data_IF_742388617881
#
_entry.id   IF_742388617881
#
_cell.length_a   1.000
_cell.length_b   1.000
_cell.length_c   1.000
_cell.angle_alpha   90.00
_cell.angle_beta   90.00
_cell.angle_gamma   90.00
#
_symmetry.space_group_name_H-M   'P 1'
#
loop_
_entity.id
_entity.type
_entity.pdbx_description
1 polymer ?
#
# COMPACT_ATOMS: atom_id res chain seq x y z
N UNK A 1 3.17 69.09 -66.27
CA UNK A 1 4.54 69.22 -66.57
C UNK A 1 5.26 68.41 -66.07
N UNK A 2 5.99 67.03 -67.09
CA UNK A 2 6.08 65.81 -66.74
C UNK A 2 7.14 65.78 -65.71
N UNK A 3 7.53 64.44 -65.19
CA UNK A 3 8.73 63.87 -64.90
C UNK A 3 8.72 63.10 -63.10
N UNK A 4 8.26 62.16 -63.60
CA UNK A 4 8.92 60.60 -63.56
C UNK A 4 9.80 60.38 -62.34
N UNK A 5 10.30 58.83 -62.14
CA UNK A 5 10.81 57.81 -61.30
C UNK A 5 10.79 57.66 -59.68
N UNK A 6 11.41 56.91 -59.23
CA UNK A 6 11.10 55.43 -59.68
C UNK A 6 12.07 54.79 -57.91
N UNK A 7 11.21 53.86 -57.10
CA UNK A 7 11.67 53.03 -56.34
C UNK A 7 12.71 53.25 -55.24
N UNK A 8 12.43 52.82 -54.00
CA UNK A 8 12.95 51.76 -52.95
C UNK A 8 12.20 51.08 -52.32
N UNK A 9 12.35 49.64 -52.39
CA UNK A 9 11.66 48.71 -51.08
C UNK A 9 12.58 48.98 -50.05
N UNK A 10 12.31 49.30 -48.89
CA UNK A 10 13.04 48.72 -47.72
C UNK A 10 12.30 47.89 -46.52
N UNK A 11 12.47 46.67 -45.95
CA UNK A 11 11.91 46.22 -45.31
C UNK A 11 11.47 46.92 -43.67
N UNK A 12 10.44 46.77 -42.85
CA UNK A 12 10.03 46.80 -41.48
C UNK A 12 9.83 45.57 -40.76
N UNK A 13 10.74 45.08 -39.89
CA UNK A 13 10.06 43.96 -38.97
C UNK A 13 9.05 44.18 -38.38
N UNK A 14 7.62 43.17 -38.02
CA UNK A 14 6.85 43.09 -37.41
C UNK A 14 7.28 42.63 -35.64
N UNK A 15 6.73 43.76 -34.91
CA UNK A 15 7.01 42.93 -33.41
C UNK A 15 5.79 42.87 -32.98
N UNK A 16 5.51 41.54 -32.59
CA UNK A 16 4.67 41.18 -31.86
C UNK A 16 4.27 41.45 -30.38
N UNK A 17 3.48 42.43 -30.11
CA UNK A 17 2.41 43.17 -28.93
C UNK A 17 2.20 41.50 -27.83
N UNK A 18 2.87 41.66 -26.83
CA UNK A 18 2.51 40.55 -25.93
C UNK A 18 1.68 41.35 -24.23
N UNK A 19 0.58 40.98 -24.79
CA UNK A 19 -0.30 41.51 -23.59
C UNK A 19 -1.22 40.42 -23.63
N UNK A 20 -0.98 39.65 -22.43
CA UNK A 20 -1.96 39.11 -21.35
C UNK A 20 -3.27 38.28 -21.63
N UNK A 21 -2.97 36.78 -21.39
CA UNK A 21 -4.47 35.52 -21.50
C UNK A 21 -4.31 35.62 -19.97
N UNK A 22 -5.15 35.79 -19.60
CA UNK A 22 -5.84 35.42 -18.08
C UNK A 22 -6.08 33.89 -17.74
N UNK A 23 -5.66 33.32 -16.81
CA UNK A 23 -5.56 32.25 -16.12
C UNK A 23 -7.23 31.38 -15.51
N UNK A 24 -7.76 31.68 -16.46
CA UNK A 24 -9.05 31.05 -16.34
C UNK A 24 -9.72 29.77 -17.35
N UNK A 25 -8.84 29.81 -18.68
CA UNK A 25 -9.64 28.63 -19.37
C UNK A 25 -8.64 27.58 -19.64
N UNK A 26 -7.91 27.10 -19.30
CA UNK A 26 -7.55 25.68 -19.44
C UNK A 26 -8.26 24.41 -18.42
N UNK A 27 -9.55 24.67 -18.19
CA UNK A 27 -10.64 23.50 -17.33
C UNK A 27 -11.73 23.27 -18.96
N UNK A 28 -11.19 23.01 -20.17
CA UNK A 28 -11.96 21.81 -20.89
C UNK A 28 -11.16 21.46 -22.04
N UNK A 29 -10.45 19.95 -21.63
CA UNK A 29 -10.60 18.95 -22.24
C UNK A 29 -9.02 18.23 -22.17
N UNK A 30 -9.08 17.55 -20.79
CA UNK A 30 -8.14 16.84 -20.35
C UNK A 30 -8.46 15.30 -21.16
N UNK A 31 -8.18 14.38 -22.25
CA UNK A 31 -8.60 13.70 -22.88
C UNK A 31 -7.30 12.35 -21.91
N UNK A 32 -8.67 11.82 -21.17
CA UNK A 32 -8.25 10.73 -19.51
C UNK A 32 -7.95 9.40 -20.35
N UNK A 33 -6.46 10.16 -21.08
CA UNK A 33 -5.62 8.53 -20.67
C UNK A 33 -4.37 9.02 -20.15
N UNK A 34 -4.06 8.06 -18.85
CA UNK A 34 -3.36 7.94 -18.67
C UNK A 34 -3.19 7.75 -16.94
N UNK A 35 -2.60 6.52 -16.87
CA UNK A 35 -2.04 6.06 -15.50
C UNK A 35 -1.46 6.72 -14.40
N UNK A 36 -2.10 8.02 -13.93
CA UNK A 36 -1.79 9.02 -13.17
C UNK A 36 -2.34 9.35 -11.76
N UNK A 37 -1.99 9.36 -10.86
CA UNK A 37 -2.38 9.80 -9.04
C UNK A 37 -3.39 11.05 -9.19
N UNK A 38 -4.25 11.22 -9.18
CA UNK A 38 -5.24 12.01 -9.03
C UNK A 38 -4.59 13.49 -8.08
N UNK A 39 -4.59 14.70 -8.81
CA UNK A 39 -4.34 15.75 -7.89
C UNK A 39 -5.01 15.83 -6.64
N UNK A 40 -4.16 15.86 -5.47
CA UNK A 40 -2.92 16.43 -5.53
C UNK A 40 -1.61 15.63 -5.39
N UNK A 41 -2.44 14.36 -5.61
CA UNK A 41 -1.10 13.17 -5.10
C UNK A 41 -0.35 12.83 -6.17
N UNK A 42 0.90 12.69 -5.83
CA UNK A 42 2.21 12.19 -7.00
C UNK A 42 2.42 11.17 -6.91
N UNK A 43 2.41 10.42 -8.06
CA UNK A 43 3.59 8.96 -8.45
C UNK A 43 4.48 9.08 -7.93
N UNK A 44 4.73 7.61 -6.95
CA UNK A 44 6.00 7.09 -6.56
C UNK A 44 5.89 5.64 -6.53
N UNK A 45 6.83 5.05 -7.61
CA UNK A 45 7.29 3.71 -8.22
C UNK A 45 5.08 3.57 -8.37
N UNK A 46 4.47 2.36 -7.88
CA UNK A 46 2.78 2.26 -8.39
C UNK A 46 1.78 2.54 -7.33
N UNK A 47 2.32 3.55 -6.95
CA UNK A 47 1.89 4.07 -5.16
C UNK A 47 1.05 5.92 -5.34
N UNK A 48 0.15 6.73 -5.01
CA UNK A 48 -0.25 7.81 -4.71
C UNK A 48 0.35 8.26 -3.59
N UNK A 49 0.91 9.28 -3.54
CA UNK A 49 1.22 10.01 -2.60
C UNK A 49 1.08 11.63 -1.92
N UNK A 50 0.86 12.35 -1.47
CA UNK A 50 0.61 13.76 -1.07
C UNK A 50 1.62 13.78 -0.08
N UNK A 51 2.69 14.55 -0.33
CA UNK A 51 3.58 15.43 0.28
C UNK A 51 3.18 16.98 0.96
N UNK A 52 3.18 17.29 2.31
CA UNK A 52 2.06 18.91 2.35
C UNK A 52 3.48 19.53 2.49
N UNK A 53 2.63 20.64 1.92
CA UNK A 53 3.31 22.10 2.36
C UNK A 53 3.34 22.99 3.72
N UNK A 54 2.27 21.77 4.41
CA UNK A 54 2.30 22.29 5.85
C UNK A 54 2.79 21.98 6.65
N UNK A 55 3.00 22.43 8.04
CA UNK A 55 3.41 21.46 9.14
C UNK A 55 2.48 21.90 10.09
N UNK A 56 2.12 19.96 10.78
CA UNK A 56 1.10 20.42 11.30
C UNK A 56 2.00 19.26 12.66
N UNK A 57 0.76 19.48 14.00
CA UNK A 57 0.96 18.57 15.00
C UNK A 57 0.72 16.75 14.15
N UNK A 58 1.04 15.60 14.62
CA UNK A 58 1.06 14.53 14.25
C UNK A 58 -0.56 13.99 14.03
N UNK A 59 -1.33 14.41 14.61
CA UNK A 59 -2.68 14.41 14.98
C UNK A 59 -3.78 15.46 13.80
N UNK A 60 -3.08 16.24 14.09
CA UNK A 60 -3.69 16.74 12.93
C UNK A 60 -3.52 16.77 11.73
N UNK A 61 -2.21 16.20 11.53
CA UNK A 61 -1.65 15.62 10.05
C UNK A 61 -2.56 14.51 9.70
N UNK A 62 -2.49 13.97 10.61
CA UNK A 62 -3.31 12.52 10.47
C UNK A 62 -5.08 12.71 10.01
N UNK A 63 -5.28 13.73 10.31
CA UNK A 63 -6.76 13.88 10.02
C UNK A 63 -6.61 14.58 8.81
N UNK A 64 -5.97 15.77 8.93
CA UNK A 64 -6.01 16.22 7.43
C UNK A 64 -5.78 15.21 6.41
N UNK A 65 -5.08 14.35 6.55
CA UNK A 65 -5.18 13.09 5.52
C UNK A 65 -6.32 12.72 4.67
N UNK A 66 -7.13 12.18 6.62
CA UNK A 66 -8.03 11.36 6.34
C UNK A 66 -9.44 12.39 5.53
N UNK A 67 -9.47 13.56 5.69
CA UNK A 67 -9.59 14.53 5.01
C UNK A 67 -9.89 15.17 3.36
N UNK A 68 -9.00 14.29 2.97
CA UNK A 68 -8.28 14.29 1.60
C UNK A 68 -9.18 13.58 0.57
N UNK A 69 -10.20 12.65 1.57
CA UNK A 69 -10.28 11.57 0.57
C UNK A 69 -11.51 12.72 -0.58
N UNK A 70 -12.18 13.48 -0.11
CA UNK A 70 -13.14 14.40 -1.39
C UNK A 70 -14.13 13.54 -1.80
N UNK A 71 -14.74 12.82 -1.67
CA UNK A 71 -15.79 12.11 -1.78
C UNK A 71 -15.32 10.91 -2.76
N UNK A 72 -13.89 11.05 -2.87
CA UNK A 72 -13.58 9.40 -3.61
C UNK A 72 -13.20 8.06 -2.35
N UNK A 73 -13.79 6.99 -3.12
CA UNK A 73 -13.97 5.65 -2.82
C UNK A 73 -12.52 4.93 -2.18
N UNK A 74 -11.27 6.25 -1.36
CA UNK A 74 -10.25 5.60 -1.19
C UNK A 74 -9.41 6.01 0.21
N UNK A 75 -9.04 5.21 1.20
CA UNK A 75 -8.68 5.34 2.66
C UNK A 75 -7.92 6.41 2.07
N UNK A 76 -7.59 7.81 2.74
CA UNK A 76 -6.13 8.43 2.73
C UNK A 76 -5.52 8.59 4.15
N UNK A 77 -4.45 8.46 4.80
CA UNK A 77 -4.16 8.07 5.70
C UNK A 77 -2.62 8.47 5.85
N UNK A 78 -2.17 8.53 6.93
CA UNK A 78 -0.48 8.41 6.88
C UNK A 78 0.30 7.85 6.31
N UNK A 79 1.51 8.33 5.74
CA UNK A 79 2.28 7.02 5.28
C UNK A 79 2.48 5.80 6.15
N UNK A 80 3.12 4.73 5.53
CA UNK A 80 3.42 3.79 6.30
C UNK A 80 4.38 2.97 5.50
N UNK A 81 5.16 2.00 6.20
CA UNK A 81 6.23 1.67 5.58
C UNK A 81 6.31 -0.08 5.89
N UNK A 82 6.84 -0.71 5.31
CA UNK A 82 7.71 -2.26 5.25
C UNK A 82 8.61 -2.02 4.33
N UNK A 83 10.15 -2.40 4.45
CA UNK A 83 11.57 -1.95 3.97
C UNK A 83 11.32 -3.15 2.75
N UNK A 84 10.31 -4.38 3.13
CA UNK A 84 11.00 -5.39 2.39
C UNK A 84 9.91 -5.27 1.26
N UNK A 85 9.32 -4.20 1.29
CA UNK A 85 8.91 -3.92 -0.25
C UNK A 85 9.66 -2.98 -0.84
N UNK A 86 9.43 -2.92 -2.45
CA UNK A 86 10.14 -1.87 -2.86
C UNK A 86 9.61 -0.95 -3.19
N UNK A 87 8.06 -0.81 -3.52
CA UNK A 87 7.27 0.33 -3.37
C UNK A 87 7.61 1.72 -2.19
N UNK A 88 8.02 0.95 -1.12
CA UNK A 88 8.39 1.53 0.09
C UNK A 88 9.74 1.98 0.08
N UNK A 89 10.68 1.41 -0.60
CA UNK A 89 12.08 1.95 -0.33
C UNK A 89 11.94 3.09 -1.80
N UNK A 90 10.81 2.82 -2.90
CA UNK A 90 10.28 4.05 -3.73
C UNK A 90 10.26 5.30 -3.23
N UNK A 91 9.25 4.85 -1.85
CA UNK A 91 9.04 6.40 -1.00
C UNK A 91 9.82 7.18 -0.62
N UNK A 92 10.66 6.12 0.44
CA UNK A 92 12.11 6.53 0.85
C UNK A 92 13.12 7.48 0.41
N UNK A 93 13.58 6.77 -0.94
CA UNK A 93 14.06 7.13 -2.03
C UNK A 93 13.40 8.91 -2.65
N UNK A 94 12.04 8.63 -2.75
CA UNK A 94 11.63 10.23 -2.75
C UNK A 94 11.57 11.47 -1.72
N UNK A 95 11.94 10.69 -0.65
CA UNK A 95 12.09 11.40 0.76
C UNK A 95 13.34 12.27 0.48
N UNK A 96 14.23 11.29 0.64
CA UNK A 96 15.46 11.42 0.44
C UNK A 96 15.89 12.72 -0.53
N UNK A 97 15.21 12.41 -1.66
CA UNK A 97 15.70 13.17 -3.09
C UNK A 97 14.80 14.93 -2.53
N UNK A 98 13.86 15.03 -1.40
CA UNK A 98 13.33 16.08 -1.50
C UNK A 98 14.15 16.64 0.03
N UNK A 99 14.82 15.86 0.94
CA UNK A 99 15.41 16.22 1.96
C UNK A 99 14.69 16.94 3.06
N UNK A 100 14.05 16.76 3.34
CA UNK A 100 12.48 16.96 3.99
C UNK A 100 12.33 16.08 5.05
N UNK A 101 11.73 16.60 6.51
CA UNK A 101 11.50 15.91 7.84
C UNK A 101 9.90 15.72 7.40
N UNK A 102 9.43 14.60 7.51
CA UNK A 102 7.76 14.02 7.30
C UNK A 102 7.49 13.35 8.48
N UNK A 103 6.51 13.67 9.09
CA UNK A 103 5.81 12.26 9.78
C UNK A 103 4.87 11.54 8.54
N UNK A 104 5.20 10.12 9.37
CA UNK A 104 4.33 8.95 8.32
C UNK A 104 3.60 8.28 9.88
N UNK A 105 3.16 7.65 9.69
CA UNK A 105 1.90 6.79 10.45
C UNK A 105 1.96 6.23 11.72
N UNK A 106 3.54 6.43 12.26
CA UNK A 106 3.79 5.47 13.36
C UNK A 106 3.72 6.27 14.67
N UNK A 107 3.28 5.41 16.10
CA UNK A 107 3.59 6.07 17.33
C UNK A 107 3.38 5.48 18.03
N UNK A 108 4.01 5.84 19.16
CA UNK A 108 3.88 5.10 20.42
C UNK A 108 3.08 5.43 21.68
N UNK A 109 2.75 5.15 22.73
CA UNK A 109 1.76 5.72 23.76
C UNK A 109 2.78 5.13 24.98
N UNK A 110 3.50 4.52 25.06
CA UNK A 110 4.42 3.63 25.93
C UNK A 110 6.26 3.87 25.67
N UNK A 111 6.36 4.34 24.55
CA UNK A 111 7.77 4.39 24.25
C UNK A 111 8.56 2.82 23.66
N UNK A 112 7.33 1.77 24.17
CA UNK A 112 8.09 0.66 23.86
C UNK A 112 7.50 -0.16 22.78
N UNK A 113 5.80 0.30 22.07
CA UNK A 113 5.23 -0.72 21.88
C UNK A 113 4.86 0.14 20.53
N UNK A 114 5.76 0.26 19.40
CA UNK A 114 5.34 1.06 18.14
C UNK A 114 4.16 0.82 16.94
N UNK A 115 3.34 1.42 16.77
CA UNK A 115 2.51 0.85 15.79
C UNK A 115 2.17 1.73 15.15
N UNK A 116 1.85 1.43 13.52
CA UNK A 116 1.15 1.79 12.82
C UNK A 116 -0.18 2.39 12.98
N UNK A 117 -0.89 3.34 12.39
CA UNK A 117 -2.03 3.90 12.19
C UNK A 117 -3.30 2.97 11.82
N UNK A 118 -2.45 1.75 11.63
CA UNK A 118 -3.37 0.61 10.87
C UNK A 118 -3.57 -0.51 12.38
N UNK A 119 -2.54 -0.07 13.15
CA UNK A 119 -2.36 -1.31 13.96
C UNK A 119 -1.49 -2.20 14.05
N UNK A 120 -0.77 -2.32 13.41
CA UNK A 120 0.45 -3.14 12.52
C UNK A 120 1.18 -2.96 13.64
N UNK A 121 2.19 -3.96 14.57
CA UNK A 121 3.54 -3.71 15.13
C UNK A 121 4.46 -2.90 13.72
N UNK A 122 5.63 -1.70 14.34
CA UNK A 122 6.77 -1.51 13.54
C UNK A 122 7.32 -2.28 14.30
N UNK A 123 8.44 -2.73 12.98
CA UNK A 123 9.25 -3.77 13.34
C UNK A 123 10.48 -2.74 13.62
N UNK A 124 10.98 -2.25 15.37
CA UNK A 124 12.31 -1.84 15.74
C UNK A 124 13.51 -2.53 15.38
N UNK A 125 13.53 -3.97 14.87
CA UNK A 125 14.59 -4.41 15.01
C UNK A 125 15.31 -4.28 13.48
N UNK A 126 14.11 -3.10 12.45
CA UNK A 126 14.43 -3.17 11.45
C UNK A 126 15.47 -1.84 11.30
N UNK A 127 16.40 -2.20 10.04
CA UNK A 127 17.09 -1.34 9.54
C UNK A 127 17.31 0.34 9.25
N UNK A 128 15.92 0.27 9.46
CA UNK A 128 15.44 1.96 9.23
C UNK A 128 15.45 3.00 10.63
N UNK A 129 16.02 2.75 11.50
CA UNK A 129 15.95 3.52 12.53
C UNK A 129 17.23 3.84 12.45
N UNK A 130 17.56 5.39 12.65
CA UNK A 130 18.68 5.73 13.41
C UNK A 130 19.75 5.42 14.07
N UNK A 131 20.98 5.64 14.30
CA UNK A 131 21.52 5.10 15.27
C UNK A 131 20.78 5.57 16.54
N UNK A 132 21.20 5.06 17.57
CA UNK A 132 20.16 4.69 18.92
C UNK A 132 18.75 5.10 19.03
N UNK A 133 17.85 4.95 17.86
CA UNK A 133 16.76 5.46 17.86
C UNK A 133 16.20 4.03 17.56
N UNK A 134 14.68 4.44 18.43
CA UNK A 134 13.95 5.59 19.02
C UNK A 134 14.36 5.21 20.77
N UNK A 135 14.97 6.59 20.54
CA UNK A 135 15.04 7.72 22.34
C UNK A 135 14.59 8.39 23.01
N UNK A 136 13.17 8.77 22.50
CA UNK A 136 12.30 9.39 23.51
C UNK A 136 11.81 8.37 24.59
N UNK A 137 11.28 9.17 25.48
CA UNK A 137 10.26 8.53 26.36
C UNK A 137 8.77 9.48 26.61
N UNK A 138 7.43 8.56 25.84
CA UNK A 138 6.20 8.82 26.14
C UNK A 138 6.08 9.48 25.00
N UNK A 139 4.36 9.83 24.62
CA UNK A 139 4.35 10.48 23.36
C UNK A 139 4.87 10.60 22.44
N UNK A 140 5.67 10.04 21.59
CA UNK A 140 6.59 9.93 20.55
C UNK A 140 6.12 9.26 19.35
N UNK A 141 6.22 10.31 18.61
CA UNK A 141 5.62 10.11 16.63
C UNK A 141 6.61 9.73 15.84
N UNK A 142 6.63 8.55 14.72
CA UNK A 142 7.32 8.28 13.88
C UNK A 142 7.54 9.44 12.75
N UNK A 143 8.54 10.00 12.95
CA UNK A 143 9.28 11.40 11.45
C UNK A 143 10.84 10.36 10.71
N UNK A 144 10.21 11.02 9.61
CA UNK A 144 11.51 10.34 7.93
C UNK A 144 12.42 11.72 8.81
N UNK A 145 13.74 11.77 8.61
CA UNK A 145 14.95 12.56 8.42
C UNK A 145 15.94 12.33 7.50
N UNK A 146 16.37 12.88 6.55
CA UNK A 146 17.17 12.89 5.70
C UNK A 146 18.69 12.69 6.26
N UNK A 147 19.73 11.83 6.10
CA UNK A 147 20.84 11.74 6.59
C UNK A 147 21.78 11.18 6.42
N UNK A 148 22.94 12.69 5.48
CA UNK A 148 24.10 12.42 4.86
C UNK A 148 25.60 12.46 5.75
N UNK A 149 26.05 10.54 5.45
CA UNK A 149 27.27 10.67 5.63
C UNK A 149 28.21 10.93 4.43
N UNK A 150 29.01 12.48 4.72
CA UNK A 150 30.03 12.68 4.53
C UNK A 150 29.73 13.19 2.96
N UNK A 151 28.56 13.57 2.31
CA UNK A 151 28.51 13.80 0.83
C UNK A 151 28.97 12.71 0.20
N UNK A 152 28.63 11.01 0.88
CA UNK A 152 28.94 9.65 -0.01
C UNK A 152 27.87 9.39 -0.08
N UNK A 153 26.79 9.19 1.14
CA UNK A 153 25.81 8.51 1.42
C UNK A 153 24.80 9.31 2.51
N UNK A 154 23.61 9.20 1.12
CA UNK A 154 22.22 10.18 1.74
C UNK A 154 21.16 8.79 1.60
N UNK A 155 20.58 8.95 3.14
CA UNK A 155 19.51 7.98 3.30
C UNK A 155 18.57 8.61 4.25
N UNK A 156 17.01 8.04 3.94
CA UNK A 156 16.25 8.76 5.19
C UNK A 156 16.03 7.58 6.14
N UNK A 157 16.14 7.80 7.27
CA UNK A 157 16.47 7.00 8.51
C UNK A 157 14.70 6.99 9.28
N UNK A 158 14.50 6.44 10.09
CA UNK A 158 13.09 7.07 10.95
C UNK A 158 14.06 7.53 12.27
N UNK A 159 13.20 8.28 12.87
CA UNK A 159 13.71 9.10 14.22
C UNK A 159 11.96 8.87 15.19
N UNK A 160 12.54 9.30 16.08
CA UNK A 160 10.55 9.64 17.18
C UNK A 160 11.33 11.05 16.99
N UNK A 161 9.75 11.83 17.45
CA UNK A 161 9.76 13.04 17.58
C UNK A 161 8.68 13.64 18.58
N UNK A 162 8.53 14.12 19.23
CA UNK A 162 7.04 14.44 20.10
C UNK A 162 5.83 14.98 19.04
N UNK A 163 5.41 14.41 19.37
CA UNK A 163 3.99 13.93 18.43
C UNK A 163 3.42 16.03 18.46
N UNK A 164 3.23 16.56 19.50
CA UNK A 164 2.54 17.87 19.15
C UNK A 164 3.98 18.92 18.04
N UNK A 165 4.90 18.03 17.68
CA UNK A 165 5.69 19.16 17.48
C UNK A 165 5.50 19.62 15.97
N UNK A 166 5.09 20.79 15.13
CA UNK A 166 5.07 21.19 13.80
C UNK A 166 5.98 20.28 12.72
N UNK A 167 5.49 19.62 11.72
CA UNK A 167 6.20 18.66 10.67
C UNK A 167 5.52 18.76 9.38
N UNK A 168 6.10 18.83 8.06
CA UNK A 168 5.68 18.43 7.40
C UNK A 168 5.22 16.67 7.35
N UNK A 169 4.31 16.30 6.44
CA UNK A 169 3.60 15.06 6.57
C UNK A 169 3.16 14.81 5.13
N UNK A 170 3.19 13.31 5.19
CA UNK A 170 2.77 12.57 3.55
C UNK A 170 1.80 11.62 4.28
N UNK A 171 0.77 12.24 3.12
CA UNK A 171 -0.53 10.59 2.91
C UNK A 171 -0.30 10.30 1.66
N UNK A 172 -0.80 8.88 2.08
CA UNK A 172 -0.88 7.78 1.23
C UNK A 172 -2.38 7.57 0.74
N UNK A 173 -2.47 7.22 -0.36
CA UNK A 173 -3.91 6.52 -0.58
C UNK A 173 -3.89 5.43 -0.35
N UNK A 174 -4.63 4.55 -0.48
CA UNK A 174 -4.56 2.82 0.55
C UNK A 174 -5.72 2.11 0.64
N UNK A 175 -5.25 1.06 0.78
CA UNK A 175 -6.63 -0.18 1.62
C UNK A 175 -6.84 0.47 2.78
N UNK A 176 -8.35 -0.25 3.21
CA UNK A 176 -8.82 0.35 4.41
C UNK A 176 -8.18 0.05 5.64
N UNK A 177 -8.68 0.15 6.34
CA UNK A 177 -8.03 0.17 8.04
C UNK A 177 -7.58 -1.25 8.53
N UNK A 178 -6.48 -1.31 8.78
CA UNK A 178 -6.14 -3.23 9.36
C UNK A 178 -5.54 -3.90 7.87
N UNK A 179 -5.56 -3.26 6.92
CA UNK A 179 -5.43 -4.20 5.14
C UNK A 179 -4.02 -3.51 5.03
N UNK A 180 -2.98 -4.07 4.53
CA UNK A 180 -1.38 -4.04 3.88
C UNK A 180 -1.74 -3.54 2.43
N UNK A 181 -1.44 -3.01 1.81
CA UNK A 181 -1.15 -2.87 0.41
C UNK A 181 -0.29 -3.84 -0.25
N UNK A 182 -0.05 -4.86 -0.95
CA UNK A 182 0.39 -5.54 -1.85
C UNK A 182 0.78 -5.30 -3.32
N UNK A 183 1.33 -4.85 -3.88
CA UNK A 183 0.62 -4.61 -4.89
C UNK A 183 0.04 -4.19 -5.53
N UNK A 184 -1.17 -4.34 -6.00
CA UNK A 184 -2.17 -3.62 -6.60
C UNK A 184 -3.63 -4.14 -5.47
N UNK A 185 -3.04 -4.54 -4.19
CA UNK A 185 -4.15 -5.66 -3.71
C UNK A 185 -4.17 -5.09 -2.59
N UNK A 186 -5.30 -5.64 -1.51
CA UNK A 186 -4.79 -5.03 -0.06
C UNK A 186 -5.48 -6.69 0.70
N UNK A 187 -4.45 -6.61 1.87
CA UNK A 187 -5.01 -7.56 2.62
C UNK A 187 -4.39 -7.67 4.36
N UNK A 188 -5.31 -8.16 4.75
CA UNK A 188 -5.77 -8.10 6.25
C UNK A 188 -5.41 -9.35 6.98
N UNK A 189 -4.39 -9.54 7.58
CA UNK A 189 -4.06 -10.65 8.17
C UNK A 189 -4.89 -10.61 9.74
N UNK A 190 -5.25 -12.14 10.04
CA UNK A 190 -6.38 -11.96 11.22
C UNK A 190 -5.25 -12.08 12.62
N UNK A 191 -4.01 -12.55 12.50
CA UNK A 191 -2.73 -12.41 13.27
C UNK A 191 -2.71 -11.03 13.71
N UNK A 192 -2.26 -10.65 13.00
CA UNK A 192 -1.46 -8.84 12.99
C UNK A 192 -2.34 -7.95 13.88
N UNK A 193 -4.03 -8.18 13.90
CA UNK A 193 -4.88 -7.58 14.79
C UNK A 193 -5.23 -8.20 15.97
N UNK A 194 -4.98 -9.35 16.38
CA UNK A 194 -4.98 -10.43 17.73
C UNK A 194 -6.27 -11.14 17.11
N UNK A 195 -6.79 -11.13 15.83
CA UNK A 195 -7.82 -11.97 16.02
C UNK A 195 -8.22 -13.32 16.20
N UNK A 196 -8.99 -14.16 16.82
CA UNK A 196 -8.50 -15.76 17.38
C UNK A 196 -8.35 -16.75 15.56
N UNK A 197 -7.64 -17.75 16.60
CA UNK A 197 -8.02 -18.66 15.29
C UNK A 197 -9.51 -19.34 14.81
N UNK A 198 -9.62 -19.12 13.91
CA UNK A 198 -11.59 -20.00 13.20
C UNK A 198 -11.24 -20.87 12.49
N UNK A 199 -12.20 -21.42 12.37
CA UNK A 199 -12.70 -22.57 11.39
C UNK A 199 -12.77 -21.47 9.96
N UNK A 200 -12.69 -22.27 8.89
CA UNK A 200 -12.78 -21.69 7.79
C UNK A 200 -13.84 -20.68 7.43
N UNK A 201 -14.97 -21.53 7.83
CA UNK A 201 -15.99 -20.41 7.72
C UNK A 201 -16.51 -19.58 8.15
N UNK A 202 -16.29 -19.59 9.64
CA UNK A 202 -16.64 -18.40 10.39
C UNK A 202 -14.92 -17.85 10.37
N UNK A 203 -13.94 -17.60 9.63
CA UNK A 203 -12.85 -16.95 9.10
C UNK A 203 -13.65 -16.40 7.69
N UNK A 204 -14.61 -16.66 7.00
CA UNK A 204 -15.08 -16.50 5.55
C UNK A 204 -15.73 -15.44 6.01
N UNK A 205 -16.71 -15.53 6.76
CA UNK A 205 -18.15 -14.48 7.80
C UNK A 205 -16.88 -13.41 7.88
N UNK A 206 -15.83 -13.72 9.28
CA UNK A 206 -15.73 -12.58 9.30
C UNK A 206 -14.92 -11.35 8.28
N UNK A 207 -14.24 -11.82 7.14
CA UNK A 207 -13.82 -11.23 5.91
C UNK A 207 -15.10 -10.48 5.02
N UNK A 208 -16.20 -10.90 5.06
CA UNK A 208 -17.27 -10.55 4.39
C UNK A 208 -18.09 -9.82 5.37
N UNK A 209 -18.22 -9.73 6.84
CA UNK A 209 -18.53 -8.68 7.61
C UNK A 209 -18.01 -7.32 7.57
N UNK A 210 -16.65 -7.39 7.21
CA UNK A 210 -15.28 -6.22 7.56
C UNK A 210 -16.14 -5.12 6.74
N UNK A 211 -16.50 -3.91 7.37
CA UNK A 211 -16.83 -2.69 6.18
C UNK A 211 -16.06 -2.33 5.82
N UNK A 212 -15.89 -2.54 4.28
CA UNK A 212 -14.89 -1.60 3.58
C UNK A 212 -16.47 -0.76 2.36
N UNK A 213 -14.91 0.30 1.87
CA UNK A 213 -15.41 1.32 1.29
C UNK A 213 -16.92 0.67 0.19
N UNK A 214 -17.68 1.55 -0.07
CA UNK A 214 -18.54 1.09 -1.29
C UNK A 214 -18.24 0.91 -2.55
N UNK A 215 -18.91 -0.03 -3.37
CA UNK A 215 -18.34 -0.32 -4.84
C UNK A 215 -16.84 -1.69 -4.49
N UNK A 216 -16.77 -1.91 -3.20
CA UNK A 216 -15.72 -2.77 -2.70
C UNK A 216 -16.53 -4.12 -1.90
N UNK A 217 -15.86 -5.21 -1.78
CA UNK A 217 -16.26 -5.79 -1.08
C UNK A 217 -15.06 -7.09 0.02
N UNK A 218 -15.10 -7.62 1.17
CA UNK A 218 -14.04 -8.05 1.82
C UNK A 218 -14.17 -9.84 1.64
N UNK A 219 -13.48 -10.14 1.18
CA UNK A 219 -13.34 -12.30 1.38
C UNK A 219 -12.14 -12.46 1.60
N UNK A 220 -12.02 -14.10 1.56
CA UNK A 220 -10.69 -14.58 1.60
C UNK A 220 -9.70 -14.81 0.58
N UNK A 221 -8.76 -14.40 1.15
CA UNK A 221 -7.70 -14.09 -0.16
C UNK A 221 -7.43 -15.00 -0.98
N UNK A 222 -7.49 -14.26 -2.29
CA UNK A 222 -7.34 -15.78 -3.40
C UNK A 222 -6.14 -15.43 -4.24
N UNK A 223 -5.23 -16.36 -4.97
CA UNK A 223 -4.03 -16.25 -5.40
C UNK A 223 -4.42 -16.51 -6.95
N UNK A 224 -3.46 -16.25 -7.81
CA UNK A 224 -3.05 -16.69 -8.60
C UNK A 224 -3.90 -14.99 -9.86
N UNK A 225 -4.20 -14.18 -9.19
CA UNK A 225 -4.79 -12.79 -10.02
C UNK A 225 -3.97 -12.36 -11.30
N UNK A 226 -4.62 -11.38 -11.86
CA UNK A 226 -3.66 -10.98 -12.99
C UNK A 226 -2.70 -9.95 -12.13
N UNK A 227 -1.29 -9.39 -12.55
CA UNK A 227 -0.48 -8.56 -11.74
C UNK A 227 -0.40 -8.99 -10.10
N UNK A 228 -0.69 -10.16 -9.43
CA UNK A 228 -0.28 -10.39 -8.57
C UNK A 228 0.89 -11.43 -8.23
N UNK A 229 1.93 -10.86 -7.68
CA UNK A 229 2.83 -11.44 -7.50
C UNK A 229 2.71 -12.49 -6.10
N UNK A 230 2.17 -13.26 -6.29
CA UNK A 230 1.89 -14.69 -5.44
C UNK A 230 3.11 -14.83 -4.61
N UNK A 231 4.46 -14.75 -4.85
CA UNK A 231 5.52 -15.27 -4.51
C UNK A 231 5.69 -14.31 -3.19
N UNK A 232 5.46 -13.12 -3.62
CA UNK A 232 5.65 -11.48 -2.88
C UNK A 232 4.56 -11.57 -1.93
N UNK A 233 3.56 -11.95 -2.03
CA UNK A 233 2.56 -12.15 -0.96
C UNK A 233 2.34 -13.21 0.04
N UNK A 234 2.78 -14.52 -0.38
CA UNK A 234 3.27 -15.58 -0.37
C UNK A 234 4.48 -15.43 1.55
N UNK A 235 5.60 -14.56 0.77
CA UNK A 235 6.61 -14.59 1.54
C UNK A 235 6.17 -13.33 2.67
N UNK A 236 5.74 -11.89 1.88
CA UNK A 236 5.56 -10.90 3.15
C UNK A 236 4.60 -10.83 4.10
N UNK A 237 3.22 -11.40 3.86
CA UNK A 237 1.91 -11.83 4.62
C UNK A 237 2.32 -12.73 5.38
N UNK A 238 3.40 -14.13 6.02
CA UNK A 238 3.46 -15.23 6.53
C UNK A 238 4.79 -15.19 7.15
N UNK A 239 5.94 -14.24 6.60
CA UNK A 239 7.34 -14.50 7.15
C UNK A 239 7.10 -14.51 9.02
N UNK A 240 6.32 -13.62 8.94
CA UNK A 240 6.38 -13.28 10.46
C UNK A 240 4.99 -14.27 11.42
N UNK A 241 4.52 -15.21 10.92
CA UNK A 241 3.40 -16.03 11.13
C UNK A 241 3.71 -17.37 10.83
N UNK A 242 3.81 -18.01 12.32
CA UNK A 242 3.95 -19.18 12.25
C UNK A 242 2.78 -20.17 11.56
N UNK A 243 2.74 -21.70 11.28
CA UNK A 243 1.68 -22.22 11.30
C UNK A 243 1.00 -22.06 10.15
N UNK A 244 0.03 -22.99 9.50
CA UNK A 244 -1.40 -22.93 8.68
C UNK A 244 -2.20 -21.50 8.59
N UNK A 245 -2.24 -21.20 7.44
CA UNK A 245 -3.63 -20.25 7.64
C UNK A 245 -4.45 -20.26 6.31
N UNK A 246 -5.39 -19.81 6.77
CA UNK A 246 -6.48 -19.39 5.56
C UNK A 246 -6.58 -19.04 4.60
N UNK A 247 -7.36 -19.56 3.04
CA UNK A 247 -7.26 -18.50 2.03
C UNK A 247 -8.37 -18.97 1.39
N UNK A 248 -9.02 -18.53 0.56
CA UNK A 248 -10.29 -18.42 -0.17
C UNK A 248 -10.07 -19.53 -1.66
N UNK A 249 -9.95 -21.00 -1.10
CA UNK A 249 -9.92 -22.30 -2.15
C UNK A 249 -10.58 -22.80 -1.10
N UNK A 250 -11.82 -23.60 -1.85
CA UNK A 250 -12.89 -24.65 -1.51
C UNK A 250 -12.73 -25.75 -3.02
N UNK A 251 -12.92 -26.61 -2.38
CA UNK A 251 -13.35 -27.77 -2.79
C UNK A 251 -14.69 -27.60 -3.69
N UNK A 252 -14.71 -27.62 -5.30
CA UNK A 252 -16.35 -28.27 -6.13
C UNK A 252 -16.51 -29.13 -6.56
N UNK A 253 -17.59 -29.60 -5.69
CA UNK A 253 -18.72 -31.20 -6.35
C UNK A 253 -17.75 -32.10 -5.63
N UNK A 254 -17.91 -33.44 -6.65
CA UNK A 254 -17.62 -34.55 -6.29
C UNK A 254 -16.28 -34.46 -7.15
N UNK A 255 -15.32 -35.73 -6.34
CA UNK A 255 -14.24 -35.66 -6.64
C UNK A 255 -12.81 -34.85 -6.62
N UNK A 256 -11.72 -34.39 -7.34
CA UNK A 256 -10.43 -34.09 -6.89
C UNK A 256 -10.62 -32.62 -7.67
N UNK A 257 -11.83 -31.51 -7.23
CA UNK A 257 -11.54 -30.25 -7.99
C UNK A 257 -11.74 -29.05 -7.06
N UNK A 258 -11.08 -28.24 -7.35
CA UNK A 258 -10.70 -27.13 -6.40
C UNK A 258 -10.74 -25.58 -7.26
N UNK A 259 -12.03 -24.29 -6.77
CA UNK A 259 -11.72 -23.58 -7.04
C UNK A 259 -11.26 -22.16 -6.22
N UNK A 260 -11.08 -21.13 -6.57
CA UNK A 260 -10.79 -19.83 -5.46
C UNK A 260 -12.56 -19.07 -5.63
N UNK A 261 -12.64 -18.34 -4.57
CA UNK A 261 -13.75 -17.72 -3.90
C UNK A 261 -13.94 -16.88 -5.12
N UNK A 262 -13.42 -16.42 -6.01
CA UNK A 262 -13.68 -15.60 -7.49
C UNK A 262 -14.15 -16.43 -8.61
N UNK A 263 -14.60 -17.71 -8.34
CA UNK A 263 -14.59 -18.97 -9.46
C UNK A 263 -13.72 -19.45 -10.05
N UNK A 264 -12.37 -18.46 -10.31
CA UNK A 264 -11.36 -19.41 -10.88
C UNK A 264 -10.77 -20.66 -10.39
N UNK A 265 -10.76 -21.57 -11.58
CA UNK A 265 -10.38 -23.00 -11.22
C UNK A 265 -9.10 -23.24 -10.69
N UNK A 266 -9.10 -23.70 -9.54
CA UNK A 266 -7.39 -23.98 -8.83
C UNK A 266 -7.11 -25.54 -9.26
N UNK A 267 -6.42 -25.40 -10.44
CA UNK A 267 -5.92 -26.99 -11.19
C UNK A 267 -4.92 -27.56 -10.06
N UNK A 268 -5.19 -28.51 -10.04
CA UNK A 268 -4.24 -30.15 -9.45
C UNK A 268 -2.82 -29.91 -9.64
N UNK A 269 -2.73 -29.63 -10.87
CA UNK A 269 -1.10 -29.25 -11.30
C UNK A 269 -0.62 -28.08 -11.16
N UNK A 270 -1.53 -27.30 -9.89
CA UNK A 270 -0.59 -25.77 -10.14
C UNK A 270 0.69 -25.78 -9.04
N UNK A 271 1.62 -24.94 -9.86
CA UNK A 271 2.36 -24.93 -8.77
C UNK A 271 2.25 -24.02 -7.58
N UNK A 272 1.31 -23.94 -6.88
CA UNK A 272 1.21 -23.50 -5.46
C UNK A 272 1.11 -24.23 -4.63
N UNK A 273 0.78 -25.75 -5.06
CA UNK A 273 0.08 -27.53 -4.19
C UNK A 273 1.62 -27.17 -3.92
N UNK A 274 1.83 -27.72 -2.21
CA UNK A 274 2.72 -28.64 -1.49
C UNK A 274 3.38 -30.09 -2.18
N UNK A 275 4.01 -30.55 -1.99
CA UNK A 275 4.55 -31.80 -2.38
C UNK A 275 3.23 -32.68 -2.11
N UNK A 276 3.11 -33.66 -2.94
CA UNK A 276 2.36 -34.34 -2.25
C UNK A 276 0.63 -33.94 -2.69
N UNK A 277 0.37 -32.41 -2.44
CA UNK A 277 -1.12 -32.35 -2.50
C UNK A 277 -1.65 -31.52 -3.88
N UNK A 278 -2.77 -31.71 -4.03
CA UNK A 278 -3.89 -31.95 -2.67
C UNK A 278 -3.92 -33.54 -3.10
N UNK A 279 -4.22 -34.49 -1.92
CA UNK A 279 -4.22 -35.70 -1.49
C UNK A 279 -5.69 -36.52 -1.79
N UNK A 280 -6.81 -35.16 -2.01
CA UNK A 280 -8.14 -35.52 -2.58
C UNK A 280 -8.36 -36.56 -1.96
N UNK A 281 -8.18 -36.40 -0.05
CA UNK A 281 -9.23 -37.09 1.06
C UNK A 281 -10.59 -37.22 1.21
N UNK A 282 -11.37 -36.14 0.80
CA UNK A 282 -12.21 -35.62 1.28
C UNK A 282 -12.48 -34.11 1.95
N UNK A 283 -11.26 -33.32 2.05
CA UNK A 283 -11.47 -31.94 2.00
C UNK A 283 -11.46 -31.01 1.29
N UNK A 284 -11.99 -29.77 2.35
CA UNK A 284 -12.72 -29.01 1.06
C UNK A 284 -12.27 -27.78 1.44
N UNK A 285 -11.51 -27.45 2.15
CA UNK A 285 -10.82 -25.97 1.95
C UNK A 285 -9.35 -26.30 1.66
N UNK A 286 -8.52 -24.66 1.60
CA UNK A 286 -7.31 -24.59 0.89
C UNK A 286 -6.67 -23.41 2.49
N UNK A 287 -5.48 -24.19 2.57
CA UNK A 287 -4.27 -23.51 3.71
C UNK A 287 -3.25 -23.14 2.77
N UNK A 288 -2.34 -21.97 3.32
CA UNK A 288 -0.95 -21.82 3.25
C UNK A 288 -0.18 -22.51 4.69
N UNK A 289 0.45 -23.58 4.28
CA UNK A 289 1.68 -24.42 4.87
C UNK A 289 2.69 -23.94 4.43
N UNK A 290 3.44 -23.72 5.60
CA UNK A 290 4.96 -23.67 5.58
C UNK A 290 5.65 -24.58 5.23
N UNK A 291 6.43 -24.68 4.18
CA UNK A 291 7.85 -25.45 3.96
C UNK A 291 9.03 -24.65 4.54
N UNK A 292 9.16 -24.78 5.30
CA UNK A 292 10.57 -24.45 6.08
C UNK A 292 12.30 -24.96 5.86
N UNK A 293 12.14 -25.63 5.24
CA UNK A 293 13.29 -25.88 4.19
C UNK A 293 13.46 -25.27 3.30
N UNK A 294 12.50 -24.82 2.26
CA UNK A 294 12.33 -23.77 1.12
C UNK A 294 12.28 -22.32 1.29
N UNK A 295 11.97 -22.19 2.63
CA UNK A 295 11.65 -20.46 3.07
C UNK A 295 10.47 -20.17 2.00
N UNK A 296 9.42 -21.05 1.99
CA UNK A 296 7.96 -20.59 0.74
C UNK A 296 6.69 -21.35 1.37
N UNK A 297 5.73 -20.37 1.51
CA UNK A 297 4.23 -21.39 1.20
C UNK A 297 3.71 -21.88 -0.06
N UNK A 298 3.53 -23.04 0.11
CA UNK A 298 2.38 -23.74 -0.28
C UNK A 298 0.76 -23.93 -0.01
N UNK A 299 0.01 -24.47 -0.81
CA UNK A 299 -1.02 -24.81 -0.80
C UNK A 299 -1.46 -25.84 -0.26
N UNK A 300 -2.14 -27.07 0.78
CA UNK A 300 -2.89 -27.94 0.62
C UNK A 300 -4.06 -27.87 1.13
N UNK A 301 -4.95 -28.87 0.81
CA UNK A 301 -5.85 -29.27 1.64
C UNK A 301 -6.09 -29.44 2.89
N UNK A 302 -7.17 -28.94 3.64
CA UNK A 302 -7.25 -29.48 5.12
C UNK A 302 -9.08 -29.15 5.26
N UNK A 303 -9.59 -30.36 6.08
CA UNK A 303 -10.68 -29.97 6.86
C UNK A 303 -11.26 -28.46 7.42
N UNK A 304 -12.22 -27.90 7.07
CA UNK A 304 -12.67 -26.69 7.60
C UNK A 304 -12.86 -26.56 8.92
N UNK A 305 -13.28 -27.65 10.04
CA UNK A 305 -13.66 -27.37 11.27
C UNK A 305 -12.13 -27.08 12.35
N UNK A 306 -11.03 -26.76 11.41
CA UNK A 306 -9.89 -26.37 12.26
C UNK A 306 -9.94 -25.22 12.50
N UNK A 307 -8.77 -24.45 13.35
CA UNK A 307 -9.09 -23.12 13.88
C UNK A 307 -7.60 -22.94 13.38
N UNK A 308 -7.64 -22.17 12.29
CA UNK A 308 -6.34 -21.22 11.86
C UNK A 308 -6.42 -19.94 11.90
N UNK A 309 -5.31 -19.07 12.02
CA UNK A 309 -5.27 -17.60 11.67
C UNK A 309 -6.02 -17.12 9.51
N UNK A 310 -6.10 -16.42 9.39
CA UNK A 310 -6.67 -16.51 8.15
C UNK A 310 -6.30 -14.85 7.46
N UNK A 311 -6.62 -14.87 6.10
CA UNK A 311 -6.15 -13.58 5.47
C UNK A 311 -7.28 -13.50 4.26
N UNK A 312 -7.65 -11.95 4.61
CA UNK A 312 -8.93 -11.57 4.21
C UNK A 312 -8.44 -10.51 2.81
N UNK A 313 -9.04 -10.45 2.03
CA UNK A 313 -8.35 -9.52 0.86
C UNK A 313 -9.76 -8.44 0.62
N UNK A 314 -9.62 -7.29 -0.10
CA UNK A 314 -10.44 -6.38 -0.72
C UNK A 314 -10.31 -6.89 -2.52
N UNK A 315 -11.76 -6.96 -2.44
CA UNK A 315 -11.93 -6.81 -4.05
C UNK A 315 -13.16 -5.45 -4.54
N UNK A 316 -12.92 -5.48 -5.79
CA UNK A 316 -13.87 -4.53 -6.06
C UNK A 316 -15.45 -5.33 -6.87
N UNK A 317 -15.88 -4.60 -6.49
CA UNK A 317 -17.76 -4.95 -6.47
C UNK A 317 -17.20 -5.18 -8.45
N UNK A 318 -18.00 -5.92 -9.22
CA UNK A 318 -17.88 -5.98 -10.60
C UNK A 318 -19.55 -5.27 -11.06
#
# INVERSE_FOLDING_TARGET
>A
MWQTVTLLMLATVAWADLSTQTNEDINTSVKKTGSGCHHPFVTVGSRCYYFSNEELSFEDAFNYCGGLSNGQVVEISLAMFDYSIQEDQDLLDAITARNETFWIGGKTEDGNQWKWVDGRDVNIEATFWFNDEPNEVDNTCLITQVYNFNNVHTRTYLYDSNCDDPSHFICQTGCPIHFRRLGDYCYMMSSDIGIPNLPWQDARDYCQALSVYEGYHADLAVLGLPNQDDYYIMKHLLTSHGGNTWVGGVKKGEGCQFEWLDGRELAIGSMFWLYHEPDCSGQDHIVLINDVNLNRRYIGEVDGTTAYPFICQRFKDV
#
